data_IF_611688594651
#
_entry.id   IF_611688594651
#
_cell.length_a   1.000
_cell.length_b   1.000
_cell.length_c   1.000
_cell.angle_alpha   90.00
_cell.angle_beta   90.00
_cell.angle_gamma   90.00
#
_symmetry.space_group_name_H-M   'P 1'
#
loop_
_entity.id
_entity.type
_entity.pdbx_description
1 polymer ?
#
# COMPACT_ATOMS: atom_id res chain seq x y z
N UNK A 1 23.23 2.58 -1.90
CA UNK A 1 23.80 1.31 -1.67
C UNK A 1 23.53 1.26 -0.50
N UNK A 2 24.38 2.16 0.84
CA UNK A 2 24.54 1.91 2.41
C UNK A 2 22.83 1.93 2.84
N UNK A 3 22.13 3.00 2.79
CA UNK A 3 21.10 3.61 3.09
C UNK A 3 19.76 1.68 2.59
N UNK A 4 20.01 1.40 1.55
CA UNK A 4 19.36 0.19 1.08
C UNK A 4 19.44 -0.62 1.73
N UNK A 5 20.50 -1.01 1.63
CA UNK A 5 21.56 -2.09 2.64
C UNK A 5 20.67 -2.03 4.27
N UNK A 6 21.08 -1.13 4.57
CA UNK A 6 20.34 -1.19 6.14
C UNK A 6 18.80 -1.45 6.15
N UNK A 7 18.14 -0.52 5.15
CA UNK A 7 16.73 -0.59 5.15
C UNK A 7 16.41 -1.83 4.96
N UNK A 8 16.63 -2.86 4.14
CA UNK A 8 16.54 -4.02 3.76
C UNK A 8 17.37 -5.01 5.09
N UNK A 9 18.28 -4.67 5.52
CA UNK A 9 18.73 -5.72 6.73
C UNK A 9 17.79 -5.63 7.62
N UNK A 10 17.11 -4.03 8.12
CA UNK A 10 16.31 -4.03 8.76
C UNK A 10 14.63 -4.72 8.73
N UNK A 11 14.21 -5.19 7.54
CA UNK A 11 13.26 -5.50 7.24
C UNK A 11 13.60 -7.32 7.64
N UNK A 12 14.40 -7.43 6.58
CA UNK A 12 14.87 -8.81 7.72
C UNK A 12 14.96 -9.43 8.36
N UNK A 13 15.62 -8.58 9.45
CA UNK A 13 15.30 -8.29 10.87
C UNK A 13 13.73 -8.55 11.79
N UNK A 14 13.07 -7.99 11.10
CA UNK A 14 11.69 -8.06 11.72
C UNK A 14 11.07 -9.37 11.23
N UNK A 15 11.15 -9.74 10.16
CA UNK A 15 10.65 -11.38 9.52
C UNK A 15 11.68 -11.98 10.33
N UNK A 16 12.74 -11.84 10.79
CA UNK A 16 13.33 -12.61 11.88
C UNK A 16 12.97 -13.05 13.12
N UNK A 17 12.61 -11.64 13.29
CA UNK A 17 12.18 -11.48 14.77
C UNK A 17 10.53 -12.08 15.02
N UNK A 18 9.60 -11.96 14.12
CA UNK A 18 8.49 -12.69 13.49
C UNK A 18 8.70 -14.45 13.49
N UNK A 19 9.30 -15.14 12.78
CA UNK A 19 9.62 -16.32 13.03
C UNK A 19 10.05 -16.71 14.35
N UNK A 20 11.18 -15.98 14.82
CA UNK A 20 11.71 -16.45 16.10
C UNK A 20 10.43 -16.20 17.31
N UNK A 21 9.64 -15.42 17.55
CA UNK A 21 8.98 -15.04 17.95
C UNK A 21 7.43 -15.36 18.05
N UNK A 22 6.79 -15.76 16.79
CA UNK A 22 5.52 -16.21 16.75
C UNK A 22 5.52 -17.81 16.47
N UNK A 23 6.44 -18.16 15.66
CA UNK A 23 6.47 -19.39 15.01
C UNK A 23 7.35 -20.23 15.99
N UNK A 24 8.37 -20.01 16.83
CA UNK A 24 9.15 -20.80 17.48
C UNK A 24 8.54 -20.50 18.72
N UNK A 25 7.25 -19.41 19.14
CA UNK A 25 7.07 -19.17 20.43
C UNK A 25 8.52 -18.91 21.42
N UNK A 26 9.57 -18.07 21.22
CA UNK A 26 10.53 -17.74 22.13
C UNK A 26 10.16 -16.51 23.29
N UNK A 27 8.89 -16.19 22.95
CA UNK A 27 8.05 -15.53 23.95
C UNK A 27 6.51 -15.63 24.26
N UNK A 28 6.15 -16.08 25.60
CA UNK A 28 4.80 -15.94 26.04
C UNK A 28 3.91 -14.82 26.00
N UNK A 29 4.59 -13.41 25.83
CA UNK A 29 4.00 -12.53 26.40
C UNK A 29 3.34 -12.05 24.74
N UNK A 30 1.64 -11.98 24.97
CA UNK A 30 1.19 -12.07 23.33
C UNK A 30 1.48 -10.47 22.91
N UNK A 31 1.71 -9.28 23.75
CA UNK A 31 2.02 -8.17 23.32
C UNK A 31 3.46 -8.22 22.74
N UNK A 32 4.23 -8.88 23.28
CA UNK A 32 5.82 -8.70 22.21
C UNK A 32 5.67 -9.64 21.04
N UNK A 33 4.87 -10.81 20.74
CA UNK A 33 4.27 -11.57 19.51
C UNK A 33 3.45 -10.31 19.00
N UNK A 34 2.32 -10.11 19.08
CA UNK A 34 1.47 -8.94 18.31
C UNK A 34 2.70 -8.06 17.79
N UNK A 35 3.66 -7.41 18.77
CA UNK A 35 4.36 -6.34 18.24
C UNK A 35 5.26 -6.62 17.27
N UNK A 36 5.63 -7.79 17.02
CA UNK A 36 6.51 -8.40 15.97
C UNK A 36 6.11 -9.27 14.65
N UNK A 37 4.65 -9.20 15.07
CA UNK A 37 4.05 -10.17 13.70
C UNK A 37 3.68 -9.27 12.14
N UNK A 38 4.34 -9.72 11.35
CA UNK A 38 4.88 -9.00 10.26
C UNK A 38 3.09 -8.65 9.66
N UNK A 39 2.19 -9.31 10.04
CA UNK A 39 0.94 -9.15 9.38
C UNK A 39 -0.31 -8.72 10.24
N UNK A 40 -0.12 -8.27 11.22
CA UNK A 40 -0.83 -7.28 11.96
C UNK A 40 -0.22 -5.77 11.44
N UNK A 41 -1.63 -5.44 10.81
CA UNK A 41 -1.52 -3.87 10.69
C UNK A 41 -0.81 -3.18 11.79
N UNK A 42 -1.23 -3.16 13.61
CA UNK A 42 -1.01 -2.95 14.39
C UNK A 42 0.25 -3.32 15.22
N UNK A 43 1.65 -3.40 14.00
CA UNK A 43 2.89 -3.87 14.53
C UNK A 43 4.03 -3.12 13.99
N UNK A 44 5.64 -3.51 14.23
CA UNK A 44 6.31 -2.61 14.05
C UNK A 44 7.16 -2.90 12.58
N UNK A 45 6.55 -3.86 11.36
CA UNK A 45 6.46 -3.48 10.43
C UNK A 45 5.28 -2.84 8.88
N UNK A 46 4.54 -3.20 10.23
CA UNK A 46 3.23 -1.61 9.54
C UNK A 46 4.02 -0.58 9.54
N UNK A 47 4.24 -0.06 10.55
CA UNK A 47 4.84 1.30 11.47
C UNK A 47 6.36 1.29 10.35
N UNK A 48 7.28 0.49 10.20
CA UNK A 48 7.85 0.59 9.64
C UNK A 48 7.95 1.03 7.89
N UNK A 49 6.54 0.01 7.16
CA UNK A 49 6.70 0.14 5.75
C UNK A 49 5.94 1.20 5.58
N UNK A 50 4.93 2.06 6.80
CA UNK A 50 4.69 3.11 6.60
C UNK A 50 5.00 4.39 6.46
N UNK A 51 6.11 4.34 7.07
CA UNK A 51 7.41 5.30 6.93
C UNK A 51 7.61 5.31 5.67
N UNK A 52 8.49 4.27 5.94
CA UNK A 52 9.41 4.00 4.49
C UNK A 52 8.40 4.44 2.87
N UNK A 53 6.99 4.14 3.32
CA UNK A 53 6.05 4.78 1.72
C UNK A 53 6.10 6.23 2.04
N UNK A 54 5.89 6.88 3.02
CA UNK A 54 5.91 8.01 3.27
C UNK A 54 7.25 9.07 2.62
N UNK A 55 8.36 8.39 3.00
CA UNK A 55 9.73 8.50 2.56
C UNK A 55 9.69 8.58 1.29
N UNK A 56 9.40 7.51 0.53
CA UNK A 56 9.26 7.29 -1.05
C UNK A 56 8.48 8.88 -1.56
N UNK A 57 6.93 8.95 -1.00
CA UNK A 57 6.18 9.80 -1.84
C UNK A 57 6.54 11.36 -1.22
N UNK A 58 8.06 11.30 -0.25
CA UNK A 58 8.78 12.66 -0.15
C UNK A 58 9.68 12.90 -1.17
N UNK A 59 10.35 11.84 -1.53
CA UNK A 59 11.57 11.88 -2.53
C UNK A 59 11.07 12.33 -3.87
N UNK A 60 9.88 11.60 -4.16
CA UNK A 60 8.78 12.07 -5.57
C UNK A 60 8.45 13.27 -5.16
N UNK A 61 8.29 14.34 -4.45
CA UNK A 61 8.00 15.53 -4.30
C UNK A 61 9.16 16.45 -4.22
N UNK A 62 10.32 15.96 -3.56
CA UNK A 62 11.41 16.61 -4.31
C UNK A 62 11.75 16.52 -5.59
N UNK A 63 11.86 15.51 -6.20
CA UNK A 63 11.52 15.34 -7.51
C UNK A 63 10.68 16.20 -8.92
N UNK A 64 9.44 16.74 -7.82
CA UNK A 64 8.89 17.01 -8.65
C UNK A 64 9.02 18.43 -8.74
N UNK A 65 9.19 18.92 -7.36
CA UNK A 65 10.07 20.02 -7.58
C UNK A 65 11.64 20.54 -8.26
N UNK A 66 12.52 19.94 -8.22
CA UNK A 66 13.34 19.55 -9.41
C UNK A 66 13.22 20.09 -10.28
N UNK A 67 12.39 19.38 -11.24
CA UNK A 67 11.51 19.62 -12.58
C UNK A 67 11.00 20.62 -12.20
N UNK A 68 10.10 21.26 -11.97
CA UNK A 68 9.34 22.69 -12.15
C UNK A 68 10.85 23.97 -11.70
N UNK A 69 12.25 23.13 -10.91
CA UNK A 69 12.62 25.04 -10.76
C UNK A 69 13.90 24.45 -11.93
N UNK A 70 14.39 23.49 -13.06
CA UNK A 70 14.82 23.39 -14.04
C UNK A 70 14.26 24.39 -15.13
N UNK A 71 12.92 24.05 -15.02
CA UNK A 71 12.39 24.61 -16.48
C UNK A 71 12.61 24.45 -17.95
N UNK A 72 13.05 23.10 -17.77
CA UNK A 72 13.50 22.64 -18.83
C UNK A 72 12.20 21.86 -20.10
N UNK A 73 12.40 22.35 -21.00
CA UNK A 73 11.03 21.55 -22.17
C UNK A 73 9.45 21.98 -22.05
N UNK A 74 8.81 21.62 -23.06
CA UNK A 74 7.51 22.50 -23.35
C UNK A 74 6.76 21.84 -22.31
N UNK A 75 6.57 21.21 -21.61
CA UNK A 75 5.94 20.07 -20.85
C UNK A 75 6.22 20.29 -19.10
N UNK A 76 7.40 20.83 -19.02
CA UNK A 76 7.88 21.23 -17.87
C UNK A 76 6.85 20.96 -16.40
N UNK A 77 5.73 22.01 -17.10
CA UNK A 77 4.83 22.05 -15.88
C UNK A 77 3.53 21.00 -16.16
N UNK A 78 3.32 20.45 -17.19
CA UNK A 78 2.81 18.99 -16.95
C UNK A 78 3.30 17.86 -16.28
N UNK A 79 4.78 17.71 -16.51
CA UNK A 79 5.59 16.89 -15.81
C UNK A 79 5.45 16.91 -14.36
N UNK A 80 5.58 18.27 -13.71
CA UNK A 80 5.61 18.24 -12.55
C UNK A 80 4.22 18.14 -11.79
N UNK A 81 3.16 18.42 -12.64
CA UNK A 81 1.76 17.88 -11.96
C UNK A 81 1.98 16.49 -11.24
N UNK A 82 2.15 15.92 -12.57
CA UNK A 82 1.96 13.98 -12.39
C UNK A 82 2.99 13.90 -11.49
N UNK A 83 4.33 13.96 -11.26
CA UNK A 83 5.61 13.82 -10.21
C UNK A 83 4.85 14.14 -8.95
N UNK A 84 4.25 15.49 -8.28
CA UNK A 84 3.57 15.79 -7.84
C UNK A 84 2.33 14.71 -6.76
N UNK A 85 1.36 14.56 -8.29
CA UNK A 85 -0.01 13.61 -7.86
C UNK A 85 1.17 12.37 -7.16
N UNK A 86 1.90 12.01 -8.50
CA UNK A 86 2.78 10.62 -8.18
C UNK A 86 2.87 10.40 -6.14
N UNK A 87 3.44 11.70 -5.87
CA UNK A 87 4.82 11.76 -4.57
C UNK A 87 3.29 12.47 -3.70
N UNK A 88 2.43 12.84 -3.97
CA UNK A 88 1.08 13.15 -2.87
C UNK A 88 0.69 11.59 -2.71
N UNK A 89 0.24 10.53 -3.49
CA UNK A 89 -0.44 9.24 -3.67
C UNK A 89 0.00 8.70 -2.92
N UNK A 90 2.20 8.76 -2.80
CA UNK A 90 2.69 7.47 -1.84
C UNK A 90 2.64 8.21 -0.40
N UNK A 91 2.30 9.40 -0.30
CA UNK A 91 2.38 9.73 1.36
C UNK A 91 1.04 9.51 1.52
N UNK A 92 -0.57 9.67 0.81
CA UNK A 92 -1.50 9.07 1.57
C UNK A 92 -1.69 7.68 1.49
N UNK A 93 -0.75 6.87 0.82
CA UNK A 93 -0.60 5.51 1.07
C UNK A 93 -0.23 5.18 2.75
N UNK A 94 1.01 5.73 2.72
CA UNK A 94 1.45 5.63 4.29
C UNK A 94 1.03 5.95 5.59
N UNK A 95 -0.06 7.36 5.39
CA UNK A 95 -0.60 7.92 6.26
C UNK A 95 -1.96 6.83 6.43
N UNK A 96 -2.07 6.11 5.51
CA UNK A 96 -3.58 5.40 5.25
C UNK A 96 -3.33 4.03 5.99
N UNK A 97 -2.33 3.15 5.82
CA UNK A 97 -1.48 2.31 6.35
C UNK A 97 -1.46 2.60 8.17
N UNK A 98 -1.08 3.73 8.14
CA UNK A 98 -0.86 4.13 9.53
C UNK A 98 -2.19 4.20 10.60
N UNK A 99 -3.00 4.90 10.12
CA UNK A 99 -4.47 5.04 10.69
C UNK A 99 -5.42 4.65 10.34
N UNK A 100 -5.40 3.17 9.06
CA UNK A 100 -6.01 1.89 9.13
C UNK A 100 -7.24 2.79 8.13
N UNK A 101 -7.05 3.51 7.15
CA UNK A 101 -8.20 4.65 6.70
C UNK A 101 -9.21 4.19 6.02
N UNK A 102 -8.48 3.19 4.77
CA UNK A 102 -9.51 2.04 3.84
C UNK A 102 -10.24 1.43 4.41
N UNK A 103 -9.69 0.67 5.94
CA UNK A 103 -10.18 -0.63 6.64
C UNK A 103 -11.58 0.39 6.94
N UNK A 104 -11.20 1.33 7.84
CA UNK A 104 -12.21 2.11 8.43
C UNK A 104 -13.35 2.71 7.78
N UNK A 105 -12.99 3.24 6.21
CA UNK A 105 -14.19 3.02 5.74
C UNK A 105 -14.69 2.00 4.96
N UNK A 106 -13.89 0.83 4.61
CA UNK A 106 -14.51 -0.26 4.02
C UNK A 106 -16.03 -0.41 5.42
N UNK A 107 -15.29 -0.60 6.73
CA UNK A 107 -16.35 -0.99 7.86
C UNK A 107 -17.65 -0.20 7.74
N UNK A 108 -17.16 1.24 7.61
CA UNK A 108 -18.35 1.82 7.94
C UNK A 108 -19.49 1.67 6.27
N UNK A 109 -18.93 1.42 5.05
CA UNK A 109 -19.75 0.68 4.00
C UNK A 109 -20.33 -0.16 4.14
N UNK A 110 -19.52 -0.96 4.62
CA UNK A 110 -20.21 -2.41 4.72
C UNK A 110 -21.65 -2.59 5.71
N UNK A 111 -21.99 -1.79 7.02
CA UNK A 111 -22.60 -1.47 7.97
C UNK A 111 -23.95 -0.66 7.16
N UNK A 112 -23.42 0.46 6.08
CA UNK A 112 -24.41 1.07 5.30
C UNK A 112 -25.55 0.43 4.25
N UNK A 113 -24.48 -0.70 3.40
CA UNK A 113 -25.40 -1.34 2.48
C UNK A 113 -25.57 -2.67 2.87
N UNK A 114 -25.23 -3.18 4.34
CA UNK A 114 -25.39 -4.66 4.55
C UNK A 114 -26.02 -4.62 5.28
N UNK A 115 -25.64 -4.12 6.66
CA UNK A 115 -26.32 -4.12 7.77
C UNK A 115 -28.24 -3.74 8.12
N UNK A 116 -28.51 -2.35 7.37
CA UNK A 116 -29.72 -2.31 7.07
C UNK A 116 -30.38 -3.54 6.43
N UNK A 117 -31.63 -3.74 7.29
CA UNK A 117 -32.75 -4.82 6.97
C UNK A 117 -33.37 -4.19 5.56
N UNK A 118 -33.25 -3.64 4.73
CA UNK A 118 -33.44 -3.58 3.44
C UNK A 118 -32.92 -4.77 2.40
N UNK A 119 -33.14 -5.85 2.63
CA UNK A 119 -33.36 -6.61 1.58
C UNK A 119 -33.09 -6.33 0.09
N UNK A 120 -32.60 -5.05 -0.50
CA UNK A 120 -32.43 -4.93 -1.65
C UNK A 120 -30.95 -4.36 -2.38
N UNK A 121 -30.22 -4.71 -1.26
CA UNK A 121 -29.06 -4.86 -1.85
C UNK A 121 -28.52 -5.80 -2.57
N UNK A 122 -28.73 -7.11 -1.55
CA UNK A 122 -28.41 -8.32 -2.34
C UNK A 122 -28.53 -8.99 -3.20
N UNK A 123 -29.51 -8.50 -4.11
CA UNK A 123 -30.37 -9.45 -5.24
C UNK A 123 -29.41 -8.70 -6.43
N UNK A 124 -28.61 -7.14 -6.63
CA UNK A 124 -27.87 -6.36 -6.92
C UNK A 124 -26.75 -6.94 -8.02
N UNK A 125 -26.33 -5.70 -8.86
CA UNK A 125 -24.80 -5.66 -9.25
C UNK A 125 -23.97 -5.52 -8.10
N UNK A 126 -24.28 -4.78 -6.83
CA UNK A 126 -23.12 -4.74 -5.88
C UNK A 126 -23.31 -6.24 -4.75
N UNK A 127 -24.34 -6.83 -4.91
CA UNK A 127 -24.25 -8.23 -3.76
C UNK A 127 -23.51 -9.21 -4.87
N UNK A 128 -23.62 -9.69 -5.87
CA UNK A 128 -22.67 -10.10 -6.91
C UNK A 128 -20.86 -9.78 -6.47
N UNK A 129 -20.64 -8.62 -6.96
CA UNK A 129 -19.87 -8.16 -6.26
C UNK A 129 -19.00 -8.04 -5.00
N UNK A 130 -19.75 -8.23 -3.76
CA UNK A 130 -19.91 -8.62 -2.93
C UNK A 130 -19.36 -10.23 -3.07
N UNK A 131 -19.90 -11.35 -3.50
CA UNK A 131 -20.04 -12.52 -3.31
C UNK A 131 -18.36 -13.17 -4.87
N UNK A 132 -18.07 -12.35 -5.18
CA UNK A 132 -16.50 -12.54 -5.51
C UNK A 132 -15.50 -11.53 -4.71
N UNK A 133 -15.67 -10.69 -4.09
CA UNK A 133 -14.53 -10.04 -2.82
C UNK A 133 -15.50 -10.03 -2.01
N UNK A 134 -15.82 -11.26 -0.61
CA UNK A 134 -16.17 -11.02 0.65
C UNK A 134 -14.93 -10.61 1.61
N UNK A 135 -13.99 -10.38 1.10
CA UNK A 135 -13.20 -10.29 2.82
C UNK A 135 -12.91 -8.70 2.10
N UNK A 136 -12.98 -7.78 1.69
CA UNK A 136 -12.59 -6.55 1.50
C UNK A 136 -13.95 -5.31 0.43
N UNK A 137 -14.99 -4.92 1.51
CA UNK A 137 -15.58 -3.83 1.27
C UNK A 137 -14.88 -2.47 0.73
N UNK A 138 -13.87 -2.42 1.50
CA UNK A 138 -13.07 -1.43 0.96
C UNK A 138 -12.63 -0.98 -0.62
N UNK A 139 -12.32 -2.74 -1.06
CA UNK A 139 -11.76 -2.49 -2.48
C UNK A 139 -12.75 -2.29 -3.52
N UNK A 140 -14.31 -2.18 -3.18
CA UNK A 140 -14.96 -1.86 -3.86
C UNK A 140 -14.91 -0.10 -4.02
N UNK A 141 -14.90 0.27 -3.17
CA UNK A 141 -15.19 1.53 -3.07
C UNK A 141 -13.99 2.12 -3.76
N UNK A 142 -12.60 1.68 -2.92
CA UNK A 142 -11.04 1.91 -3.59
C UNK A 142 -10.36 1.70 -4.84
N UNK A 143 -11.04 0.22 -4.98
CA UNK A 143 -9.93 -0.36 -5.93
C UNK A 143 -10.06 0.50 -7.24
N UNK A 144 -11.32 0.43 -7.57
CA UNK A 144 -11.06 1.28 -9.24
C UNK A 144 -10.22 2.20 -9.04
N UNK A 145 -10.22 3.01 -8.34
CA UNK A 145 -9.38 4.33 -8.35
C UNK A 145 -8.22 3.79 -7.38
N UNK A 146 -7.69 3.01 -7.38
CA UNK A 146 -6.14 2.93 -7.09
C UNK A 146 -5.70 2.48 -8.38
N UNK A 147 -6.62 1.52 -9.10
CA UNK A 147 -5.87 0.64 -10.12
C UNK A 147 -5.63 1.86 -11.04
N UNK A 148 -6.69 3.05 -11.21
CA UNK A 148 -6.52 3.86 -12.65
C UNK A 148 -4.80 4.62 -11.85
N UNK A 149 -4.84 4.76 -10.69
CA UNK A 149 -3.72 5.72 -10.62
C UNK A 149 -2.34 4.38 -10.60
N UNK A 150 -2.61 3.38 -10.21
CA UNK A 150 -1.56 2.57 -10.36
C UNK A 150 -1.10 2.43 -11.90
N UNK A 151 -2.48 2.07 -13.08
CA UNK A 151 -2.29 2.22 -14.24
C UNK A 151 -1.57 3.85 -14.94
N UNK A 152 -1.60 4.73 -14.31
CA UNK A 152 -1.02 6.36 -15.00
C UNK A 152 0.37 6.08 -14.24
N UNK A 153 0.77 5.73 -13.26
CA UNK A 153 1.98 5.73 -12.47
C UNK A 153 3.23 5.06 -13.40
N UNK A 154 2.42 3.61 -13.60
CA UNK A 154 3.04 2.97 -15.05
C UNK A 154 3.22 3.34 -16.15
N UNK A 155 2.49 3.82 -16.14
CA UNK A 155 2.30 4.88 -17.97
C UNK A 155 3.21 5.79 -17.75
N UNK A 156 3.36 6.87 -16.68
CA UNK A 156 4.24 8.14 -16.50
C UNK A 156 5.64 7.78 -16.41
N UNK A 157 5.59 6.48 -15.16
CA UNK A 157 7.40 6.29 -15.12
C UNK A 157 8.00 5.28 -16.30
N UNK A 158 7.30 4.79 -16.63
CA UNK A 158 7.85 4.37 -18.14
C UNK A 158 8.70 5.35 -19.00
N UNK A 159 7.94 6.33 -19.35
CA UNK A 159 8.35 7.74 -20.16
C UNK A 159 9.52 8.07 -19.19
N UNK A 160 9.51 8.23 -17.70
CA UNK A 160 10.00 9.72 -17.24
C UNK A 160 11.50 9.15 -16.13
N UNK A 161 11.61 7.28 -16.41
CA UNK A 161 13.00 6.91 -15.58
C UNK A 161 13.83 6.27 -16.82
N UNK A 162 14.44 7.29 -17.47
CA UNK A 162 16.07 7.15 -18.03
C UNK A 162 17.02 7.23 -17.07
N UNK A 163 17.57 5.72 -16.92
CA UNK A 163 17.92 4.83 -17.62
C UNK A 163 17.31 3.76 -17.28
N UNK A 164 16.96 2.49 -18.13
CA UNK A 164 15.67 1.38 -18.31
C UNK A 164 16.17 0.93 -16.15
N UNK A 165 17.59 1.07 -15.71
CA UNK A 165 17.58 0.33 -14.72
C UNK A 165 16.57 0.70 -13.12
N UNK A 166 16.24 1.66 -13.63
CA UNK A 166 15.36 2.37 -12.30
C UNK A 166 14.00 2.19 -12.94
N UNK A 167 13.53 1.79 -14.34
CA UNK A 167 12.09 1.14 -14.23
C UNK A 167 12.31 -0.43 -13.59
N UNK A 168 13.22 -1.12 -13.92
CA UNK A 168 13.47 -2.59 -12.91
C UNK A 168 13.47 -2.77 -12.01
N UNK A 169 14.01 -1.57 -10.79
CA UNK A 169 13.91 -1.76 -9.63
C UNK A 169 12.68 -1.17 -9.39
N UNK A 170 12.08 -0.48 -9.56
CA UNK A 170 10.03 -0.08 -9.90
C UNK A 170 9.67 -1.24 -9.78
N UNK A 171 9.93 -1.98 -11.03
CA UNK A 171 9.15 -3.02 -11.21
C UNK A 171 9.02 -4.67 -9.96
N UNK A 172 10.23 -4.49 -9.85
CA UNK A 172 10.65 -5.45 -8.39
C UNK A 172 9.87 -5.01 -7.21
N UNK A 173 10.10 -3.64 -7.20
CA UNK A 173 9.18 -3.12 -6.03
C UNK A 173 7.67 -3.39 -6.09
N UNK A 174 7.08 -3.55 -7.42
CA UNK A 174 5.53 -3.27 -7.68
C UNK A 174 5.43 -5.10 -7.97
N UNK A 175 6.20 -5.72 -7.96
CA UNK A 175 6.34 -7.24 -7.77
C UNK A 175 6.00 -7.54 -6.17
N UNK A 176 6.86 -6.81 -5.30
CA UNK A 176 6.67 -7.40 -3.82
C UNK A 176 5.12 -6.83 -3.21
N UNK A 177 4.84 -5.77 -3.77
CA UNK A 177 3.48 -4.96 -3.19
C UNK A 177 2.81 -5.33 -3.66
N UNK A 178 2.65 -6.93 -4.71
CA UNK A 178 1.30 -7.37 -5.12
C UNK A 178 1.94 -8.69 -4.50
N UNK A 179 2.84 -9.06 -4.05
CA UNK A 179 3.05 -10.29 -2.96
C UNK A 179 2.61 -10.01 -1.36
N UNK A 180 2.46 -8.78 -1.12
CA UNK A 180 2.26 -8.33 0.13
C UNK A 180 0.43 -8.53 -0.38
N UNK A 181 -0.18 -7.67 -1.30
CA UNK A 181 -1.73 -7.47 -1.31
C UNK A 181 -2.15 -9.13 -1.32
N UNK A 182 -1.26 -10.08 -1.95
CA UNK A 182 -1.72 -11.21 -1.84
C UNK A 182 -1.71 -12.10 -0.73
N UNK A 183 -0.68 -11.74 0.39
CA UNK A 183 -0.73 -12.58 1.53
C UNK A 183 -1.65 -11.77 2.83
N UNK A 184 -1.99 -10.80 2.15
CA UNK A 184 -3.37 -9.87 2.95
C UNK A 184 -4.41 -10.69 2.66
N UNK A 185 -5.08 -10.56 1.56
CA UNK A 185 -5.90 -11.18 0.95
C UNK A 185 -6.26 -12.74 1.61
N UNK A 186 -5.03 -13.41 1.57
CA UNK A 186 -5.34 -14.80 2.08
C UNK A 186 -5.18 -15.33 3.84
N UNK A 187 -4.75 -14.10 4.58
CA UNK A 187 -5.04 -14.06 5.93
C UNK A 187 -6.62 -13.56 6.13
N UNK A 188 -7.16 -12.46 5.01
CA UNK A 188 -8.46 -11.94 5.49
C UNK A 188 -9.31 -13.20 5.03
N UNK A 189 -9.22 -13.96 4.34
CA UNK A 189 -10.04 -15.31 4.55
C UNK A 189 -10.28 -16.44 5.26
N UNK A 190 -8.58 -16.14 6.41
CA UNK A 190 -8.44 -17.19 7.71
C UNK A 190 -9.44 -16.56 8.83
N UNK A 191 -9.33 -15.25 8.75
CA UNK A 191 -10.16 -14.77 10.25
C UNK A 191 -11.64 -14.50 10.10
N UNK A 192 -12.31 -15.20 8.46
CA UNK A 192 -13.41 -15.51 8.84
C UNK A 192 -13.78 -16.83 9.62
#
# INVERSE_FOLDING_TARGET
MRIFSCLLGFEFFIVFMDVCVNHYEWSSVGSIRRMVNITREDSLSNWFSSIQTVTVGSVIWLTAIGVRKQMVGDHYKRTFYCWAGIGTFFIYLGIDDAIKFHERMGTAYHVLLFDDDSSSANEGVLGSLYDFFPSYTWQMVFGPFFMAIGLFIVWFLWRALEPRRLWYWFLVGMSLYAVVIGLDYVEGLDSD
#
